data_IF_193859993670
#
_entry.id   IF_193859993670
#
_cell.length_a   1.000
_cell.length_b   1.000
_cell.length_c   1.000
_cell.angle_alpha   90.00
_cell.angle_beta   90.00
_cell.angle_gamma   90.00
#
_symmetry.space_group_name_H-M   'P 1'
#
loop_
_entity.id
_entity.type
_entity.pdbx_description
1 polymer ?
#
# COMPACT_ATOMS: atom_id res chain seq x y z
N UNK A 1 -10.36 -22.51 -2.43
CA UNK A 1 -9.63 -20.52 -2.62
C UNK A 1 -9.32 -20.85 -3.95
N UNK A 2 -9.71 -20.05 -4.87
CA UNK A 2 -9.61 -20.19 -6.38
C UNK A 2 -8.58 -19.23 -6.05
N UNK A 3 -7.09 -19.17 -6.72
CA UNK A 3 -6.62 -18.44 -6.79
C UNK A 3 -6.50 -17.38 -7.90
N UNK A 4 -5.97 -15.88 -7.44
CA UNK A 4 -6.71 -14.64 -8.39
C UNK A 4 -5.84 -15.20 -9.55
N UNK A 5 -6.30 -15.32 -10.85
CA UNK A 5 -5.87 -15.57 -12.12
C UNK A 5 -5.81 -13.97 -12.96
N UNK A 6 -5.27 -13.33 -13.08
CA UNK A 6 -4.99 -11.97 -13.91
C UNK A 6 -6.05 -12.03 -15.12
N UNK A 7 -6.81 -11.30 -15.18
CA UNK A 7 -7.39 -11.61 -16.28
C UNK A 7 -6.40 -11.40 -18.02
N UNK A 8 -5.60 -10.76 -17.87
CA UNK A 8 -4.83 -11.08 -18.87
C UNK A 8 -3.42 -12.20 -18.92
N UNK A 9 -3.30 -12.58 -19.93
CA UNK A 9 -2.19 -13.69 -19.50
C UNK A 9 -1.25 -13.20 -20.56
N UNK A 10 -0.17 -13.71 -19.64
CA UNK A 10 1.55 -12.47 -19.97
C UNK A 10 1.67 -13.49 -21.32
N UNK A 11 2.29 -12.97 -22.91
CA UNK A 11 2.83 -13.82 -23.68
C UNK A 11 4.23 -14.71 -22.74
N UNK A 12 4.38 -16.11 -22.75
CA UNK A 12 5.67 -16.95 -22.43
C UNK A 12 6.59 -15.91 -22.70
N UNK A 13 7.05 -15.23 -23.80
CA UNK A 13 7.94 -14.65 -24.34
C UNK A 13 7.95 -13.05 -23.36
N UNK A 14 7.20 -13.11 -22.47
CA UNK A 14 7.59 -10.87 -22.25
C UNK A 14 7.26 -10.30 -23.15
N UNK A 15 6.81 -8.89 -23.08
CA UNK A 15 7.02 -8.26 -23.55
C UNK A 15 8.75 -7.22 -23.78
N UNK A 16 9.29 -7.72 -24.36
CA UNK A 16 10.82 -7.38 -24.28
C UNK A 16 11.27 -6.17 -24.67
N UNK A 17 10.49 -5.03 -24.58
CA UNK A 17 10.61 -3.82 -25.38
C UNK A 17 11.21 -2.53 -24.37
N UNK A 18 10.16 -3.09 -23.50
CA UNK A 18 9.54 -1.97 -22.67
C UNK A 18 10.03 -2.16 -20.79
N UNK A 19 10.65 -1.70 -20.37
CA UNK A 19 11.01 -1.95 -18.68
C UNK A 19 11.42 -0.90 -18.63
N UNK A 20 10.37 -0.44 -17.32
CA UNK A 20 10.65 1.20 -16.66
C UNK A 20 11.51 0.91 -15.61
N UNK A 21 12.65 -0.60 -15.56
CA UNK A 21 13.50 -0.82 -14.58
C UNK A 21 14.05 -1.93 -14.25
N UNK A 22 14.68 -2.20 -13.62
CA UNK A 22 15.08 -3.73 -13.02
C UNK A 22 13.79 -4.17 -11.81
N UNK A 23 12.53 -4.92 -12.64
CA UNK A 23 12.36 -5.55 -10.82
C UNK A 23 12.59 -6.95 -10.95
N UNK A 24 13.22 -6.89 -9.58
CA UNK A 24 13.53 -7.75 -9.03
C UNK A 24 12.39 -8.63 -8.29
N UNK A 25 11.80 -9.72 -8.42
CA UNK A 25 10.68 -10.61 -7.33
C UNK A 25 11.23 -10.96 -6.03
N UNK A 26 12.29 -10.99 -6.10
CA UNK A 26 13.12 -11.55 -4.87
C UNK A 26 13.16 -9.83 -3.86
N UNK A 27 13.42 -8.75 -4.66
CA UNK A 27 13.33 -7.82 -3.54
C UNK A 27 12.04 -7.18 -3.31
N UNK A 28 11.11 -7.07 -4.60
CA UNK A 28 9.75 -7.16 -4.14
C UNK A 28 9.28 -7.83 -2.91
N UNK A 29 9.66 -9.13 -2.84
CA UNK A 29 8.58 -10.19 -2.03
C UNK A 29 9.54 -9.68 -0.79
N UNK A 30 10.97 -9.20 -0.26
CA UNK A 30 11.08 -9.06 0.50
C UNK A 30 10.75 -7.70 0.95
N UNK A 31 10.71 -6.43 0.52
CA UNK A 31 10.06 -5.20 0.38
C UNK A 31 8.34 -5.54 1.53
N UNK A 32 7.67 -6.47 1.02
CA UNK A 32 6.52 -6.67 1.02
C UNK A 32 6.63 -6.98 2.60
N UNK A 33 7.09 -8.55 2.95
CA UNK A 33 7.66 -8.87 3.99
C UNK A 33 8.40 -8.11 5.25
N UNK A 34 9.12 -6.82 5.02
CA UNK A 34 9.09 -5.94 5.68
C UNK A 34 8.44 -4.98 6.27
N UNK A 35 7.55 -4.56 5.18
CA UNK A 35 6.26 -3.62 5.66
C UNK A 35 5.47 -4.45 6.13
N UNK A 36 4.78 -5.48 5.68
CA UNK A 36 3.64 -6.37 6.79
C UNK A 36 5.01 -6.62 8.12
N UNK A 37 5.75 -6.76 8.09
CA UNK A 37 6.33 -7.00 9.57
C UNK A 37 6.36 -6.01 10.50
N UNK A 38 6.48 -4.93 9.71
CA UNK A 38 6.80 -3.24 10.70
C UNK A 38 4.86 -2.94 10.71
N UNK A 39 3.93 -3.27 10.40
CA UNK A 39 2.49 -2.99 10.50
C UNK A 39 2.69 -4.27 11.69
N UNK A 40 2.49 -5.49 11.61
CA UNK A 40 2.31 -6.41 12.66
C UNK A 40 3.37 -6.10 14.23
N UNK A 41 4.56 -5.58 14.05
CA UNK A 41 4.93 -5.56 14.94
C UNK A 41 4.43 -3.98 15.88
N UNK A 42 3.55 -2.65 14.69
CA UNK A 42 3.05 -2.15 15.06
C UNK A 42 1.51 -2.06 15.75
N UNK A 43 1.05 -2.78 14.80
CA UNK A 43 -0.30 -3.54 16.29
C UNK A 43 -0.01 -4.33 17.11
N UNK A 44 0.99 -4.79 17.54
CA UNK A 44 1.16 -5.87 18.98
C UNK A 44 1.73 -4.54 20.07
N UNK A 45 2.40 -3.31 19.68
CA UNK A 45 2.75 -2.32 20.38
C UNK A 45 1.65 -1.56 20.93
N UNK A 46 0.51 -1.45 19.65
CA UNK A 46 -0.49 -0.48 20.56
C UNK A 46 -1.57 -1.94 21.26
N UNK A 47 -1.53 -2.85 20.58
CA UNK A 47 -2.45 -3.70 21.29
C UNK A 47 -2.13 -4.07 22.58
N UNK A 48 -0.72 -4.38 22.80
CA UNK A 48 0.16 -4.43 24.29
C UNK A 48 0.62 -3.23 25.34
N UNK A 49 0.21 -1.96 24.85
CA UNK A 49 0.64 -0.74 24.96
C UNK A 49 -0.28 -0.53 26.44
N UNK A 50 -1.69 -1.55 26.39
CA UNK A 50 -2.28 -0.82 27.64
C UNK A 50 -1.87 -1.84 28.76
N UNK A 51 -0.86 -2.85 28.52
CA UNK A 51 -0.80 -3.77 29.55
C UNK A 51 0.83 -3.41 30.23
N UNK A 52 1.40 -2.35 29.51
CA UNK A 52 2.51 -2.19 29.98
C UNK A 52 3.64 -3.23 29.40
N UNK A 53 3.50 -4.35 29.07
CA UNK A 53 3.87 -5.44 28.69
C UNK A 53 5.17 -5.70 28.09
N UNK A 54 6.07 -5.83 28.83
CA UNK A 54 7.93 -5.77 28.34
C UNK A 54 8.04 -6.96 27.82
N UNK A 55 7.33 -7.54 27.10
CA UNK A 55 7.61 -8.54 25.91
C UNK A 55 7.97 -8.00 24.59
N UNK A 56 7.07 -6.81 24.10
CA UNK A 56 6.46 -6.51 23.46
C UNK A 56 7.49 -5.34 22.92
N UNK A 57 8.09 -4.26 23.82
CA UNK A 57 8.50 -3.25 23.96
C UNK A 57 9.61 -3.27 25.41
N UNK A 58 10.55 -3.79 25.03
CA UNK A 58 11.14 -4.00 26.53
C UNK A 58 11.30 -2.21 27.47
N UNK A 59 10.89 -1.09 26.88
CA UNK A 59 10.94 -0.20 27.67
C UNK A 59 9.30 1.11 27.13
N UNK A 60 8.48 0.40 27.25
CA UNK A 60 7.40 1.24 27.17
C UNK A 60 7.34 2.54 27.75
N UNK A 61 8.30 2.67 28.65
CA UNK A 61 7.99 4.29 29.42
C UNK A 61 8.79 5.46 28.35
N UNK A 62 9.05 4.81 27.18
CA UNK A 62 9.89 6.01 26.15
C UNK A 62 9.47 5.77 25.15
N UNK A 63 7.97 5.52 25.21
CA UNK A 63 6.79 5.78 24.19
C UNK A 63 5.96 6.82 24.28
N UNK A 64 5.79 7.44 23.20
CA UNK A 64 4.63 8.80 22.95
C UNK A 64 2.95 7.96 23.36
N UNK A 65 2.39 8.23 24.10
CA UNK A 65 1.14 7.52 24.19
C UNK A 65 0.30 8.31 23.05
N UNK A 66 0.77 9.20 23.23
CA UNK A 66 -0.30 9.97 21.62
C UNK A 66 -0.23 9.24 20.42
N UNK A 67 1.07 8.71 20.29
CA UNK A 67 1.24 7.98 18.81
C UNK A 67 0.55 6.83 18.47
N UNK A 68 0.21 5.97 19.89
CA UNK A 68 -0.27 4.57 19.89
C UNK A 68 -1.94 4.73 20.66
N UNK A 69 -2.13 5.31 20.70
CA UNK A 69 -3.29 5.78 20.85
C UNK A 69 -4.60 6.61 19.71
N UNK A 70 -5.00 6.42 19.63
CA UNK A 70 -6.62 7.22 18.49
C UNK A 70 -6.05 8.37 18.71
N UNK A 71 -5.83 9.21 17.51
CA UNK A 71 -5.51 10.41 17.43
C UNK A 71 -6.36 10.80 16.11
N UNK A 72 -6.57 12.70 16.03
CA UNK A 72 -7.27 12.82 14.66
C UNK A 72 -6.15 12.99 13.46
N UNK A 73 -4.48 12.59 13.77
CA UNK A 73 -4.14 12.27 12.76
C UNK A 73 -4.02 10.98 12.32
N UNK A 74 -3.68 9.98 13.10
CA UNK A 74 -3.86 8.48 12.60
C UNK A 74 -5.58 8.20 11.94
N UNK A 75 -6.39 9.03 12.65
CA UNK A 75 -8.01 8.84 11.38
C UNK A 75 -7.76 9.66 10.59
N UNK A 76 -7.65 10.44 10.32
CA UNK A 76 -7.62 10.78 8.98
C UNK A 76 -6.18 10.32 7.85
N UNK A 77 -4.87 9.69 8.40
CA UNK A 77 -4.31 8.63 7.61
C UNK A 77 -5.11 7.51 7.19
N UNK A 78 -5.69 6.99 8.32
CA UNK A 78 -6.88 5.64 7.97
C UNK A 78 -7.93 6.38 6.71
N UNK A 79 -9.03 7.53 6.74
CA UNK A 79 -9.70 8.22 5.91
C UNK A 79 -8.93 8.04 4.52
N UNK A 80 -7.97 8.43 4.22
CA UNK A 80 -7.41 8.78 2.93
C UNK A 80 -6.94 7.47 2.65
N UNK A 81 -6.80 6.22 3.37
CA UNK A 81 -5.87 5.30 2.98
C UNK A 81 -7.34 4.31 1.95
N UNK A 82 -8.71 4.38 3.46
CA UNK A 82 -9.57 3.23 2.87
C UNK A 82 -10.17 4.02 2.07
N UNK A 83 -11.00 5.47 1.82
CA UNK A 83 -11.92 6.12 1.25
C UNK A 83 -11.14 6.81 0.25
N UNK A 84 -10.11 6.85 0.07
CA UNK A 84 -9.59 7.18 -1.45
C UNK A 84 -8.30 6.58 -2.02
N UNK A 85 -7.17 6.23 -1.77
CA UNK A 85 -6.44 5.46 -1.87
C UNK A 85 -6.57 4.13 -2.49
N UNK A 86 -7.42 3.12 -1.62
CA UNK A 86 -7.91 2.17 -2.13
C UNK A 86 -9.11 2.05 -2.69
N UNK A 87 -10.04 3.06 -2.94
CA UNK A 87 -10.90 2.49 -3.87
C UNK A 87 -10.83 3.22 -5.28
N UNK A 88 -10.15 4.23 -5.30
CA UNK A 88 -9.53 4.91 -6.74
C UNK A 88 -8.48 3.66 -7.08
N UNK A 89 -7.49 2.49 -6.77
CA UNK A 89 -7.45 1.69 -7.17
C UNK A 89 -8.64 0.44 -7.35
N UNK A 90 -9.06 -0.17 -6.69
CA UNK A 90 -9.80 -0.57 -6.94
C UNK A 90 -10.92 -0.82 -8.44
N UNK A 91 -11.17 1.01 -8.07
CA UNK A 91 -12.07 1.23 -9.21
C UNK A 91 -11.57 1.30 -10.31
N UNK A 92 -10.12 1.73 -10.54
CA UNK A 92 -9.16 1.47 -11.42
C UNK A 92 -9.49 0.36 -12.03
N UNK A 93 -9.16 -1.02 -11.47
CA UNK A 93 -8.96 -2.39 -11.93
C UNK A 93 -9.90 -2.34 -12.49
N UNK A 94 -11.27 -2.04 -11.31
CA UNK A 94 -12.38 -2.45 -12.39
C UNK A 94 -13.37 -2.15 -13.21
N UNK A 95 -12.39 -0.73 -13.24
CA UNK A 95 -12.63 -0.04 -15.00
C UNK A 95 -12.07 -0.42 -16.41
N UNK A 96 -10.73 -1.02 -15.72
CA UNK A 96 -9.93 -2.04 -16.91
C UNK A 96 -10.51 -3.11 -17.34
N UNK A 97 -10.73 -3.93 -16.21
CA UNK A 97 -11.21 -4.79 -16.66
C UNK A 97 -10.40 -6.07 -17.35
N UNK A 98 -10.75 -6.53 -18.18
CA UNK A 98 -9.83 -7.39 -19.29
C UNK A 98 -8.82 -6.42 -20.19
N UNK A 99 -8.53 -5.49 -19.80
CA UNK A 99 -7.36 -4.27 -20.23
C UNK A 99 -6.37 -4.13 -19.59
N UNK A 100 -7.19 -4.74 -18.13
CA UNK A 100 -5.72 -4.77 -17.02
C UNK A 100 -4.64 -5.41 -17.07
N UNK A 101 -3.29 -4.95 -16.97
CA UNK A 101 -2.05 -6.19 -16.88
C UNK A 101 -1.22 -5.74 -15.79
N UNK A 102 -0.64 -6.43 -14.75
CA UNK A 102 0.34 -6.34 -14.20
C UNK A 102 1.89 -6.23 -14.38
N UNK A 103 1.95 -6.23 -15.37
CA UNK A 103 3.16 -6.40 -16.67
C UNK A 103 3.15 -5.34 -17.45
N UNK A 104 3.91 -4.34 -18.08
CA UNK A 104 3.54 -3.36 -19.20
C UNK A 104 3.05 -4.25 -20.37
N UNK A 105 2.52 -3.97 -20.54
CA UNK A 105 1.71 -5.10 -22.65
C UNK A 105 0.83 -3.66 -23.01
N UNK A 106 1.15 -3.86 -24.58
CA UNK A 106 0.20 -3.02 -25.19
C UNK A 106 -1.60 -3.49 -24.71
N UNK A 107 -2.42 -2.16 -24.90
CA UNK A 107 -3.54 -2.43 -24.28
C UNK A 107 -4.46 -2.79 -25.65
N UNK A 108 -5.46 -3.80 -26.14
CA UNK A 108 -6.38 -3.94 -26.95
C UNK A 108 -7.10 -2.72 -27.49
N UNK A 109 -7.50 -1.54 -26.15
CA UNK A 109 -8.82 -0.71 -26.38
C UNK A 109 -7.73 0.79 -25.20
N UNK A 110 -7.80 1.75 -25.82
CA UNK A 110 -7.87 3.03 -25.33
C UNK A 110 -9.05 3.40 -24.11
N UNK A 111 -8.73 2.88 -22.73
CA UNK A 111 -9.91 3.57 -22.29
C UNK A 111 -9.59 5.32 -21.74
N UNK A 112 -10.97 5.50 -21.83
CA UNK A 112 -11.11 7.57 -21.81
C UNK A 112 -12.01 7.92 -21.15
N UNK A 113 -12.96 6.76 -20.48
CA UNK A 113 -14.10 7.11 -20.23
C UNK A 113 -14.34 7.23 -18.68
N UNK A 114 -15.34 7.70 -17.70
CA UNK A 114 -15.17 7.93 -16.39
C UNK A 114 -14.36 8.80 -15.56
N UNK A 115 -13.34 8.10 -14.65
CA UNK A 115 -12.08 8.20 -13.97
C UNK A 115 -11.15 8.25 -15.41
N UNK A 116 -11.42 7.99 -16.31
CA UNK A 116 -10.27 7.80 -17.02
C UNK A 116 -9.95 9.09 -18.07
N UNK A 117 -11.22 9.92 -18.02
CA UNK A 117 -11.00 11.03 -18.64
C UNK A 117 -10.69 12.16 -17.86
N UNK A 118 -10.28 11.74 -16.59
CA UNK A 118 -9.79 12.84 -15.66
C UNK A 118 -7.96 12.83 -15.16
N UNK A 119 -8.06 11.33 -15.35
CA UNK A 119 -6.63 11.00 -14.89
C UNK A 119 -6.26 9.55 -15.83
N UNK A 120 -4.91 9.50 -16.24
CA UNK A 120 -4.52 8.72 -16.79
C UNK A 120 -4.08 7.02 -15.81
N UNK A 121 -4.08 7.51 -14.69
CA UNK A 121 -3.49 6.77 -13.67
C UNK A 121 -4.28 6.67 -12.56
N UNK A 122 -5.16 6.54 -12.35
CA UNK A 122 -5.98 6.29 -10.94
C UNK A 122 -5.79 4.91 -10.14
N UNK A 123 -5.17 4.36 -10.60
CA UNK A 123 -4.65 3.06 -10.08
C UNK A 123 -3.30 3.46 -9.43
N UNK A 124 -2.29 3.93 -10.15
CA UNK A 124 -1.14 4.56 -9.77
C UNK A 124 -1.15 5.74 -8.70
N UNK A 125 -2.05 6.54 -8.88
CA UNK A 125 -2.47 7.69 -8.06
C UNK A 125 -3.10 7.33 -6.73
N UNK A 126 -3.44 6.27 -6.86
CA UNK A 126 -4.01 5.63 -5.49
C UNK A 126 -2.62 4.65 -4.81
N UNK A 127 -1.95 4.06 -5.58
CA UNK A 127 -0.79 3.97 -4.79
C UNK A 127 0.04 4.28 -4.01
N UNK A 128 0.28 5.66 -4.76
CA UNK A 128 1.08 6.78 -4.24
C UNK A 128 0.11 7.40 -2.93
N UNK A 129 -0.98 7.92 -3.15
CA UNK A 129 -1.38 8.13 -1.65
C UNK A 129 -0.92 7.00 -0.32
N UNK A 130 -1.72 5.55 -0.84
CA UNK A 130 -1.42 4.54 0.25
C UNK A 130 0.17 4.82 0.58
N UNK A 131 0.95 5.20 -0.23
CA UNK A 131 2.16 4.41 0.12
C UNK A 131 2.54 6.03 1.15
N UNK A 132 2.93 6.85 0.83
CA UNK A 132 2.94 8.68 1.23
C UNK A 132 2.17 8.29 2.43
N UNK A 133 0.64 7.77 2.36
CA UNK A 133 0.40 7.79 3.50
C UNK A 133 0.49 7.15 4.55
N UNK A 134 0.86 5.55 4.37
CA UNK A 134 1.49 4.67 5.64
C UNK A 134 2.81 5.25 5.74
N UNK A 135 3.77 6.05 4.87
CA UNK A 135 4.95 6.27 5.37
C UNK A 135 5.14 7.64 6.33
N UNK A 136 3.50 8.18 5.83
CA UNK A 136 3.74 9.59 7.27
C UNK A 136 3.14 9.18 8.42
N UNK A 137 2.74 8.14 8.32
CA UNK A 137 2.35 6.91 9.74
C UNK A 137 3.00 6.62 10.36
N UNK A 138 4.00 5.72 9.69
CA UNK A 138 5.06 4.55 10.63
C UNK A 138 6.24 5.74 10.41
N UNK A 139 6.79 6.64 10.12
CA UNK A 139 8.03 7.48 10.49
C UNK A 139 7.72 8.57 10.84
N UNK A 140 6.67 8.81 11.60
CA UNK A 140 6.45 10.59 12.30
C UNK A 140 7.66 10.55 12.81
N UNK A 141 8.06 12.29 12.05
CA UNK A 141 9.22 12.65 13.71
C UNK A 141 8.83 13.00 14.87
N UNK A 142 7.71 13.20 15.08
CA UNK A 142 7.58 13.10 16.80
C UNK A 142 7.45 11.81 17.69
N UNK A 143 8.02 10.94 17.00
CA UNK A 143 7.98 8.90 17.24
C UNK A 143 9.14 9.35 18.68
N UNK A 144 9.99 10.08 18.33
CA UNK A 144 11.27 9.96 19.53
C UNK A 144 10.50 11.45 20.66
N UNK A 145 10.55 10.19 21.85
CA UNK A 145 10.08 11.50 23.02
C UNK A 145 11.77 12.37 22.98
N UNK A 146 11.39 13.28 24.25
CA UNK A 146 12.26 14.31 24.81
C UNK A 146 12.99 13.43 25.79
#
# INVERSE_FOLDING_TARGET
MSYFKAPNEIPRDGWNKDSLGTYSPVAARIRRMLAVSIGIFHALVVLGYSDNNSLVCLHPENLNNGLFTWNPYTSVCLFLVICIGGPLRLTAFAQLGSNFTFKLGPPDTLTTDSMYRYMQHPGYTGQIVVMVVNLSMFLRWDGVGP
#
